data_IF_217208309214
#
_entry.id   IF_217208309214
#
_cell.length_a   1.000
_cell.length_b   1.000
_cell.length_c   1.000
_cell.angle_alpha   90.00
_cell.angle_beta   90.00
_cell.angle_gamma   90.00
#
_symmetry.space_group_name_H-M   'P 1'
#
loop_
_entity.id
_entity.type
_entity.pdbx_description
1 polymer ?
#
# COMPACT_ATOMS: atom_id res chain seq x y z
N UNK A 1 32.84 -7.98 5.64
CA UNK A 1 31.78 -8.47 5.48
C UNK A 1 30.72 -8.52 7.27
N UNK A 2 30.88 -7.96 7.74
CA UNK A 2 29.93 -7.72 8.52
C UNK A 2 30.05 -6.45 8.79
N UNK A 3 30.89 -5.55 8.38
CA UNK A 3 30.22 -4.07 8.17
C UNK A 3 29.38 -3.78 7.33
N UNK A 4 29.20 -4.46 5.57
CA UNK A 4 28.57 -4.30 4.48
C UNK A 4 27.24 -4.81 5.34
N UNK A 5 26.74 -5.99 5.95
CA UNK A 5 25.60 -6.17 6.58
C UNK A 5 24.84 -5.20 7.17
N UNK A 6 25.48 -4.50 8.10
CA UNK A 6 25.02 -3.35 9.40
C UNK A 6 24.86 -2.03 8.18
N UNK A 7 25.61 -1.90 7.25
CA UNK A 7 25.42 -0.96 5.63
C UNK A 7 24.09 -0.96 5.17
N UNK A 8 23.68 -2.41 4.89
CA UNK A 8 22.32 -2.80 4.39
C UNK A 8 21.30 -2.76 5.29
N UNK A 9 21.70 -3.40 6.50
CA UNK A 9 20.31 -3.88 7.34
C UNK A 9 20.10 -1.80 7.93
N UNK A 10 20.83 -0.82 7.54
CA UNK A 10 20.83 0.28 8.32
C UNK A 10 19.69 1.06 7.11
N UNK A 11 20.43 0.79 5.58
CA UNK A 11 19.56 1.03 4.57
C UNK A 11 17.95 0.64 4.69
N UNK A 12 17.91 -1.03 5.28
CA UNK A 12 16.61 -1.69 5.13
C UNK A 12 15.55 -1.02 5.57
N UNK A 13 16.57 -0.21 7.02
CA UNK A 13 15.88 0.78 8.23
C UNK A 13 15.04 1.85 7.99
N UNK A 14 15.86 2.27 7.25
CA UNK A 14 16.00 4.25 6.17
C UNK A 14 14.23 3.47 5.44
N UNK A 15 14.84 3.22 4.61
CA UNK A 15 13.56 2.79 3.46
C UNK A 15 12.30 2.35 4.22
N UNK A 16 12.28 1.39 5.36
CA UNK A 16 11.11 1.08 5.60
C UNK A 16 10.50 2.31 6.66
N UNK A 17 11.37 2.92 6.90
CA UNK A 17 10.89 4.07 7.77
C UNK A 17 10.00 5.18 6.77
N UNK A 18 10.83 5.39 5.86
CA UNK A 18 10.42 6.38 5.01
C UNK A 18 9.15 5.70 3.81
N UNK A 19 9.12 4.63 3.88
CA UNK A 19 7.62 3.92 3.78
C UNK A 19 6.60 3.70 4.97
N UNK A 20 6.60 3.66 5.84
CA UNK A 20 5.95 4.23 6.74
C UNK A 20 5.16 5.45 7.26
N UNK A 21 5.89 6.16 7.21
CA UNK A 21 5.61 7.43 7.12
C UNK A 21 4.57 7.98 5.71
N UNK A 22 4.99 6.96 4.64
CA UNK A 22 3.60 7.32 3.27
C UNK A 22 2.55 6.83 3.55
N UNK A 23 2.40 6.29 4.51
CA UNK A 23 1.20 5.63 4.66
C UNK A 23 1.29 5.42 6.43
N UNK A 24 0.58 6.92 6.80
CA UNK A 24 0.40 7.12 8.41
C UNK A 24 -1.06 6.21 8.85
N UNK A 25 -0.85 5.44 9.33
CA UNK A 25 -1.63 4.31 10.44
C UNK A 25 -1.83 2.67 9.48
N UNK A 26 -1.07 2.62 8.25
CA UNK A 26 -0.80 1.64 7.84
C UNK A 26 1.12 0.73 8.32
N UNK A 27 1.49 1.43 9.55
CA UNK A 27 3.00 0.46 9.86
C UNK A 27 3.02 -0.61 10.10
N UNK A 28 1.47 -1.43 10.59
CA UNK A 28 1.93 -2.71 10.63
C UNK A 28 1.49 -3.15 8.87
N UNK A 29 1.27 -2.91 8.38
CA UNK A 29 0.78 -3.08 6.72
C UNK A 29 2.06 -3.60 5.99
N UNK A 30 2.86 -1.95 6.16
CA UNK A 30 4.06 -1.84 5.37
C UNK A 30 5.25 -2.58 5.75
N UNK A 31 4.82 -2.88 7.18
CA UNK A 31 5.80 -4.48 7.93
C UNK A 31 5.85 -5.36 7.17
N UNK A 32 4.42 -6.07 6.95
CA UNK A 32 3.92 -7.01 6.39
C UNK A 32 4.43 -7.34 4.96
N UNK A 33 4.01 -6.02 4.43
CA UNK A 33 4.42 -6.01 2.55
C UNK A 33 6.40 -6.65 2.33
N UNK A 34 6.46 -5.84 3.18
CA UNK A 34 8.05 -5.35 2.79
C UNK A 34 8.84 -7.30 3.52
N UNK A 35 8.22 -7.51 4.78
CA UNK A 35 8.76 -8.86 5.28
C UNK A 35 8.88 -9.97 3.67
N UNK A 36 6.92 -9.57 3.32
CA UNK A 36 7.13 -10.67 2.33
C UNK A 36 7.50 -10.85 0.69
N UNK A 37 8.40 -9.24 0.81
CA UNK A 37 8.34 -9.03 -0.72
C UNK A 37 7.88 -8.80 -1.57
N UNK A 38 6.64 -8.02 -0.93
CA UNK A 38 5.43 -7.44 -1.93
C UNK A 38 5.67 -6.15 -2.59
N UNK A 39 5.19 -6.00 -3.41
CA UNK A 39 5.90 -4.89 -4.24
C UNK A 39 4.33 -3.59 -3.80
N UNK A 40 4.99 -2.30 -3.39
CA UNK A 40 3.83 -1.34 -2.82
C UNK A 40 4.20 -0.27 -3.67
N UNK A 41 3.54 1.14 -3.83
CA UNK A 41 4.40 2.63 -4.29
C UNK A 41 4.76 2.99 -3.12
N UNK A 42 6.03 3.46 -3.02
CA UNK A 42 6.99 4.57 -2.26
C UNK A 42 6.65 5.87 -2.67
N UNK A 43 5.61 6.36 -3.50
CA UNK A 43 5.66 7.68 -4.16
C UNK A 43 4.23 7.66 -3.37
N UNK A 44 3.44 7.03 -2.36
CA UNK A 44 2.28 7.53 -2.34
C UNK A 44 0.88 7.47 -3.01
N UNK A 45 0.73 6.64 -4.54
CA UNK A 45 -0.07 6.67 -5.47
C UNK A 45 -0.83 5.81 -4.71
N UNK A 46 -2.00 6.52 -4.17
CA UNK A 46 -3.30 5.92 -3.47
C UNK A 46 -4.41 6.67 -4.04
N UNK A 47 -4.36 6.91 -5.24
CA UNK A 47 -5.96 7.45 -5.99
C UNK A 47 -6.23 6.63 -7.28
N UNK A 48 -7.49 6.42 -7.73
CA UNK A 48 -7.90 5.67 -8.27
C UNK A 48 -8.26 6.98 -9.82
N UNK A 49 -7.65 6.83 -10.56
CA UNK A 49 -8.50 8.02 -11.67
C UNK A 49 -8.85 7.58 -13.30
N UNK A 50 -9.47 8.37 -13.64
CA UNK A 50 -10.67 8.25 -14.69
C UNK A 50 -9.27 8.07 -16.37
N UNK A 51 -10.23 7.97 -17.00
CA UNK A 51 -9.97 7.78 -18.55
C UNK A 51 -9.31 9.36 -18.49
N UNK A 52 -9.15 10.20 -17.91
CA UNK A 52 -9.12 11.92 -18.23
C UNK A 52 -8.01 12.09 -16.95
N UNK A 53 -7.48 11.27 -16.49
CA UNK A 53 -6.63 11.76 -15.40
C UNK A 53 -7.03 12.29 -14.09
N UNK A 54 -8.39 12.21 -13.71
CA UNK A 54 -9.22 12.71 -12.33
C UNK A 54 -9.59 11.73 -11.64
N UNK A 55 -9.20 12.24 -10.66
CA UNK A 55 -9.10 11.40 -9.54
C UNK A 55 -10.65 11.30 -9.02
N UNK A 56 -11.30 10.16 -9.22
CA UNK A 56 -12.58 9.66 -8.56
C UNK A 56 -12.38 8.70 -7.41
N UNK A 57 -11.46 8.10 -7.38
CA UNK A 57 -11.52 7.49 -5.77
C UNK A 57 -9.68 7.54 -5.08
N UNK A 58 -9.52 7.10 -3.39
CA UNK A 58 -8.46 7.28 -2.98
C UNK A 58 -9.03 6.50 -1.60
N UNK A 59 -7.38 6.10 -1.20
CA UNK A 59 -7.94 4.78 -0.39
C UNK A 59 -6.39 5.81 0.30
N UNK A 60 -6.36 4.55 1.62
CA UNK A 60 -5.24 4.88 2.30
C UNK A 60 -3.85 4.05 1.89
N UNK A 61 -3.98 2.85 1.02
CA UNK A 61 -3.00 2.53 0.59
C UNK A 61 -3.67 1.45 -1.04
N UNK A 62 -2.88 1.78 -1.82
CA UNK A 62 -3.17 0.79 -3.27
C UNK A 62 -2.40 0.04 -3.78
N UNK A 63 -2.74 -1.77 -3.66
CA UNK A 63 -2.24 -2.45 -4.61
C UNK A 63 -2.22 -2.89 -5.60
N UNK A 64 -1.75 -2.01 -6.68
CA UNK A 64 -1.97 -2.54 -7.99
C UNK A 64 -1.97 -3.61 -8.38
N UNK A 65 -1.11 -4.30 -8.40
CA UNK A 65 -1.14 -5.70 -8.82
C UNK A 65 -2.03 -6.66 -8.48
N UNK A 66 -2.75 -6.44 -7.17
CA UNK A 66 -3.40 -7.26 -6.72
C UNK A 66 -4.52 -6.72 -6.97
N UNK A 67 -5.00 -5.81 -7.08
CA UNK A 67 -6.39 -5.17 -7.02
C UNK A 67 -6.97 -4.54 -5.56
N UNK A 68 -6.11 -4.42 -4.78
CA UNK A 68 -6.60 -4.21 -3.38
C UNK A 68 -6.55 -3.01 -2.97
N UNK A 69 -7.60 -2.49 -2.34
CA UNK A 69 -7.29 -1.06 -2.12
C UNK A 69 -7.75 -1.17 -0.28
N UNK A 70 -6.88 -0.74 0.14
CA UNK A 70 -7.36 -0.28 1.76
C UNK A 70 -7.58 0.97 2.31
N UNK A 71 -8.15 1.02 3.33
CA UNK A 71 -9.11 1.85 4.19
C UNK A 71 -9.17 3.14 2.72
N UNK A 72 -10.42 2.57 1.92
CA UNK A 72 -10.87 4.08 0.97
C UNK A 72 -11.24 5.03 2.11
N UNK A 73 -11.59 6.17 1.30
CA UNK A 73 -11.63 7.70 2.39
C UNK A 73 -12.84 7.69 2.66
N UNK A 74 -13.91 7.24 1.76
CA UNK A 74 -15.32 7.49 1.78
C UNK A 74 -15.96 6.58 1.25
N UNK A 75 -17.51 6.56 0.80
CA UNK A 75 -18.45 5.57 0.68
C UNK A 75 -18.28 5.34 -1.08
N UNK A 76 -17.64 6.85 -1.61
CA UNK A 76 -18.21 6.82 -2.83
C UNK A 76 -16.64 6.33 -3.53
N UNK A 77 -15.51 6.52 -2.77
CA UNK A 77 -14.38 5.34 -3.09
C UNK A 77 -14.65 4.19 -3.14
N UNK A 78 -15.13 4.05 -2.11
CA UNK A 78 -15.43 2.07 -2.14
C UNK A 78 -16.44 1.54 -3.26
N UNK A 79 -17.45 2.41 -3.66
CA UNK A 79 -17.80 2.00 -4.94
C UNK A 79 -16.87 2.19 -6.27
N UNK A 80 -16.21 3.64 -6.36
CA UNK A 80 -15.22 3.14 -7.50
C UNK A 80 -14.58 2.38 -7.49
N UNK A 81 -13.66 1.92 -6.37
CA UNK A 81 -12.56 1.08 -6.58
C UNK A 81 -13.02 -0.66 -6.85
N UNK A 82 -14.65 -0.81 -6.15
CA UNK A 82 -15.04 -2.12 -6.73
C UNK A 82 -15.38 -1.92 -8.51
N UNK A 83 -16.16 -1.21 -8.68
CA UNK A 83 -16.18 -0.81 -10.09
C UNK A 83 -15.16 -0.59 -10.96
N UNK A 84 -13.93 -0.69 -10.36
CA UNK A 84 -12.80 -0.74 -10.77
C UNK A 84 -12.58 -2.28 -10.77
N UNK A 85 -12.69 -3.08 -10.26
CA UNK A 85 -12.30 -4.40 -10.41
C UNK A 85 -11.44 -4.78 -8.87
N UNK A 86 -11.43 -3.79 -7.71
CA UNK A 86 -10.46 -3.43 -6.50
C UNK A 86 -11.25 -4.37 -5.43
N UNK A 87 -10.28 -5.22 -4.27
CA UNK A 87 -11.35 -5.55 -3.54
C UNK A 87 -10.85 -4.40 -2.32
N UNK A 88 -12.09 -4.21 -1.61
CA UNK A 88 -11.95 -3.00 -1.10
C UNK A 88 -11.62 -3.51 0.76
N UNK A 89 -11.00 -3.50 1.51
CA UNK A 89 -10.89 -3.95 3.14
C UNK A 89 -10.18 -2.46 3.64
N UNK A 90 -10.57 -2.55 5.21
CA UNK A 90 -10.04 -1.77 5.62
C UNK A 90 -8.57 -2.84 6.28
N UNK A 91 -8.00 -1.60 7.45
CA UNK A 91 -6.55 -2.08 7.71
C UNK A 91 -6.30 -3.37 8.67
N UNK A 92 -7.62 -3.60 9.71
CA UNK A 92 -8.00 -4.43 10.37
C UNK A 92 -8.27 -5.84 9.28
N UNK A 93 -8.76 -5.50 8.51
CA UNK A 93 -9.20 -6.73 7.75
C UNK A 93 -8.51 -7.77 6.80
N UNK A 94 -6.63 -6.55 6.12
CA UNK A 94 -6.29 -7.31 5.21
C UNK A 94 -5.58 -7.91 6.30
N UNK A 95 -5.21 -9.34 4.99
CA UNK A 95 -4.50 -10.17 5.26
C UNK A 95 -3.46 -10.63 3.97
N UNK A 96 -2.61 -11.55 4.35
CA UNK A 96 -1.76 -11.62 3.13
C UNK A 96 -2.41 -12.77 2.12
N UNK A 97 -3.17 -13.36 2.30
CA UNK A 97 -3.92 -14.56 1.55
C UNK A 97 -4.64 -13.93 0.53
N UNK A 98 -5.18 -12.70 0.69
CA UNK A 98 -5.73 -11.80 -0.20
C UNK A 98 -4.21 -11.64 -1.44
N UNK A 99 -3.46 -11.62 -1.32
CA UNK A 99 -2.42 -11.58 -2.27
C UNK A 99 -1.92 -13.18 -3.09
N UNK A 100 -2.59 -13.29 -4.15
CA UNK A 100 -2.07 -14.17 -4.40
C UNK A 100 -1.57 -13.90 -6.01
#
# INVERSE_FOLDING_TARGET
MFVMIKVMSLIEAMKRNEAKALYPGLESIVDLLLDNGIPFSMDGDVDLLDHNDVVIATAGMLLRDSKIAINPVDEDSIVKFMAAGYTVVDSASFTLSMIK
#
